data_IF_002599681059
#
_entry.id   IF_002599681059
#
_cell.length_a   1.000
_cell.length_b   1.000
_cell.length_c   1.000
_cell.angle_alpha   90.00
_cell.angle_beta   90.00
_cell.angle_gamma   90.00
#
_symmetry.space_group_name_H-M   'P 1'
#
loop_
_entity.id
_entity.type
_entity.pdbx_description
1 polymer ?
#
# COMPACT_ATOMS: atom_id res chain seq x y z
N UNK A 1 0.07 1.49 -12.59
CA UNK A 1 0.21 0.43 -12.97
C UNK A 1 -1.52 0.13 -12.95
N UNK A 2 -1.31 -1.23 -13.78
CA UNK A 2 -2.40 -1.36 -14.20
C UNK A 2 -3.15 -3.26 -14.21
N UNK A 3 -4.45 -3.37 -14.25
CA UNK A 3 -4.80 -4.66 -14.48
C UNK A 3 -5.61 -4.87 -15.42
N UNK A 4 -5.66 -6.09 -15.76
CA UNK A 4 -6.93 -7.04 -17.03
C UNK A 4 -7.76 -7.75 -15.61
N UNK A 5 -8.92 -6.69 -16.21
CA UNK A 5 -10.42 -7.10 -15.04
C UNK A 5 -11.27 -8.58 -16.06
N UNK A 6 -11.65 -9.27 -15.82
CA UNK A 6 -12.50 -10.60 -16.96
C UNK A 6 -13.24 -11.07 -16.34
N UNK A 7 -14.48 -11.05 -16.20
CA UNK A 7 -15.39 -11.79 -15.12
C UNK A 7 -15.91 -11.43 -14.23
N UNK A 8 -15.82 -10.48 -13.71
CA UNK A 8 -15.27 -9.55 -12.35
C UNK A 8 -14.69 -9.77 -11.20
N UNK A 9 -13.38 -10.40 -12.26
CA UNK A 9 -12.22 -11.01 -11.35
C UNK A 9 -11.09 -9.72 -11.69
N UNK A 10 -9.87 -9.53 -11.44
CA UNK A 10 -8.45 -9.31 -11.68
C UNK A 10 -7.90 -10.55 -12.10
N UNK A 11 -7.42 -10.60 -13.24
CA UNK A 11 -6.77 -11.74 -13.52
C UNK A 11 -5.11 -11.51 -14.14
N UNK A 12 -5.14 -10.21 -14.09
CA UNK A 12 -3.35 -10.01 -14.35
C UNK A 12 -3.08 -8.64 -13.77
N UNK A 13 -1.87 -8.14 -13.36
CA UNK A 13 -1.59 -7.28 -12.82
C UNK A 13 -0.17 -6.55 -13.84
N UNK A 14 0.11 -5.67 -13.41
CA UNK A 14 1.83 -5.05 -14.11
C UNK A 14 2.13 -3.93 -14.12
N UNK A 15 3.02 -3.83 -14.11
CA UNK A 15 3.46 -2.17 -13.75
C UNK A 15 3.32 -1.56 -15.45
N UNK A 16 3.36 -2.15 -16.51
CA UNK A 16 3.10 -1.25 -17.69
C UNK A 16 2.01 -2.23 -18.52
N UNK A 17 1.32 -2.01 -19.51
CA UNK A 17 0.17 -2.60 -20.37
C UNK A 17 1.18 -3.40 -21.12
N UNK A 18 2.71 -3.10 -21.76
CA UNK A 18 3.19 -3.79 -22.43
C UNK A 18 4.11 -5.15 -21.53
N UNK A 19 4.04 -5.23 -20.59
CA UNK A 19 4.76 -6.17 -19.65
C UNK A 19 3.42 -7.48 -19.62
N UNK A 20 2.33 -6.98 -19.51
CA UNK A 20 1.16 -7.90 -19.46
C UNK A 20 1.00 -8.14 -20.95
N UNK A 21 1.15 -7.85 -22.37
CA UNK A 21 1.14 -8.21 -23.04
C UNK A 21 2.33 -8.13 -24.39
N UNK A 22 3.58 -9.06 -23.52
CA UNK A 22 4.43 -9.17 -24.25
C UNK A 22 4.58 -9.71 -25.68
N UNK A 23 4.29 -10.35 -26.21
CA UNK A 23 3.61 -10.89 -27.64
C UNK A 23 2.92 -10.03 -28.36
N UNK A 24 2.57 -8.45 -28.09
CA UNK A 24 1.97 -7.65 -28.72
C UNK A 24 2.86 -6.16 -28.88
N UNK A 25 3.23 -5.76 -30.25
CA UNK A 25 3.79 -4.76 -30.46
C UNK A 25 2.44 -3.36 -30.61
N UNK A 26 3.44 -2.43 -30.23
CA UNK A 26 2.83 -0.98 -30.00
C UNK A 26 3.60 -0.33 -30.95
N UNK A 27 3.27 0.39 -31.99
CA UNK A 27 3.94 1.29 -32.92
C UNK A 27 3.52 2.19 -32.03
N UNK A 28 3.42 3.11 -31.28
CA UNK A 28 3.45 4.38 -30.15
C UNK A 28 3.21 4.08 -28.58
N UNK A 29 2.63 2.70 -28.75
CA UNK A 29 1.92 2.67 -27.18
C UNK A 29 0.73 2.29 -26.97
N UNK A 30 0.25 1.12 -25.82
CA UNK A 30 -1.48 1.16 -26.27
C UNK A 30 -2.62 2.12 -26.23
N UNK A 31 -3.07 1.98 -27.30
CA UNK A 31 -3.87 3.39 -27.21
C UNK A 31 -5.86 3.05 -26.53
N UNK A 32 -6.41 4.10 -26.06
CA UNK A 32 -7.86 4.07 -25.30
C UNK A 32 -8.42 2.36 -26.02
N UNK A 33 -8.08 2.38 -27.10
CA UNK A 33 -8.96 1.15 -27.65
C UNK A 33 -8.75 -0.12 -27.35
N UNK A 34 -7.44 -0.23 -27.63
CA UNK A 34 -6.35 -1.61 -26.86
C UNK A 34 -6.53 -1.58 -25.68
N UNK A 35 -6.90 -0.80 -24.93
CA UNK A 35 -7.08 -1.07 -23.55
C UNK A 35 -8.65 -1.37 -23.72
N UNK A 36 -9.82 -0.50 -24.24
CA UNK A 36 -10.86 -0.94 -24.06
C UNK A 36 -11.33 -2.65 -24.11
N UNK A 37 -10.59 -2.98 -25.22
CA UNK A 37 -10.98 -3.98 -26.07
C UNK A 37 -10.18 -5.30 -25.18
N UNK A 38 -9.39 -5.15 -24.62
CA UNK A 38 -8.60 -6.00 -23.36
C UNK A 38 -8.82 -5.72 -22.07
N UNK A 39 -9.77 -4.99 -21.69
CA UNK A 39 -10.48 -5.23 -20.44
C UNK A 39 -9.29 -4.79 -19.52
N UNK A 40 -7.98 -4.09 -20.07
CA UNK A 40 -7.33 -3.06 -19.24
C UNK A 40 -7.68 -1.91 -18.64
N UNK A 41 -7.36 -1.76 -16.96
CA UNK A 41 -8.05 -0.41 -16.29
C UNK A 41 -6.40 -0.03 -15.70
N UNK A 42 -6.66 1.28 -15.12
CA UNK A 42 -5.65 1.72 -14.31
C UNK A 42 -5.81 1.54 -13.05
N UNK A 43 -4.80 0.68 -12.25
CA UNK A 43 -4.75 0.80 -10.63
C UNK A 43 -5.06 1.85 -10.40
N UNK A 44 -6.19 2.57 -9.12
CA UNK A 44 -5.90 3.54 -8.68
C UNK A 44 -5.79 3.31 -6.96
N UNK A 45 -5.08 4.80 -6.56
CA UNK A 45 -4.90 4.30 -4.92
C UNK A 45 -6.32 4.25 -4.25
N UNK A 46 -6.87 3.29 -3.13
CA UNK A 46 -7.37 3.31 -2.22
C UNK A 46 -6.85 4.32 -1.50
N UNK A 47 -7.88 5.04 -0.18
CA UNK A 47 -7.49 5.43 1.17
C UNK A 47 -6.08 5.30 1.26
N UNK A 48 -5.34 6.14 1.46
CA UNK A 48 -3.47 6.34 1.92
C UNK A 48 -3.86 7.50 3.09
N UNK A 49 -3.84 6.90 4.40
CA UNK A 49 -3.50 7.98 5.39
C UNK A 49 -1.77 8.81 5.03
N UNK A 50 -1.47 9.78 5.55
CA UNK A 50 -0.26 10.55 5.85
C UNK A 50 0.50 9.76 6.71
N UNK A 51 2.04 9.19 6.01
CA UNK A 51 2.71 8.68 6.96
C UNK A 51 3.81 9.38 7.97
N UNK A 52 3.36 10.11 8.05
CA UNK A 52 3.47 11.08 9.14
C UNK A 52 2.82 11.38 10.34
N UNK A 53 1.86 10.36 10.52
CA UNK A 53 0.70 10.06 11.28
C UNK A 53 0.56 8.43 11.77
N UNK A 54 0.86 8.10 10.73
CA UNK A 54 0.31 6.27 10.13
C UNK A 54 1.66 5.76 10.20
N UNK A 55 1.40 4.86 10.32
CA UNK A 55 2.24 3.38 9.76
C UNK A 55 1.32 2.95 8.61
N UNK A 56 1.84 2.94 7.49
CA UNK A 56 1.01 2.66 6.16
C UNK A 56 1.63 1.81 5.54
N UNK A 57 1.37 0.57 5.51
CA UNK A 57 0.93 -0.87 4.68
C UNK A 57 0.35 -0.55 3.42
N UNK A 58 1.21 -1.27 2.37
CA UNK A 58 0.40 -1.26 1.20
C UNK A 58 -0.13 -3.38 1.02
N UNK A 59 -1.49 -2.93 0.55
CA UNK A 59 -2.35 -4.05 0.83
C UNK A 59 -2.27 -4.94 -0.39
N UNK A 60 -3.21 -5.94 -0.70
CA UNK A 60 -3.77 -6.32 -2.30
C UNK A 60 -4.20 -5.50 -3.11
N UNK A 61 -4.58 -5.55 -4.10
CA UNK A 61 -5.24 -4.73 -5.32
C UNK A 61 -6.61 -5.73 -5.00
N UNK A 62 -8.00 -5.15 -4.89
CA UNK A 62 -9.04 -5.28 -5.20
C UNK A 62 -10.09 -4.70 -6.02
N UNK A 63 -11.14 -5.64 -6.59
CA UNK A 63 -12.32 -4.69 -7.01
C UNK A 63 -12.81 -4.11 -6.08
N UNK A 64 -13.05 -2.54 -6.17
CA UNK A 64 -13.90 -1.69 -5.37
C UNK A 64 -14.32 -0.49 -6.16
N UNK A 65 -16.01 -1.13 -6.53
CA UNK A 65 -17.41 -1.05 -7.38
C UNK A 65 -16.83 -0.90 -8.95
N UNK A 66 -16.07 -2.10 -9.32
CA UNK A 66 -15.40 -2.76 -10.55
C UNK A 66 -14.02 -2.14 -10.98
N UNK A 67 -13.64 -1.21 -9.92
CA UNK A 67 -12.26 -0.39 -10.07
C UNK A 67 -11.12 -0.93 -9.35
N UNK A 68 -10.24 -1.20 -10.42
CA UNK A 68 -8.76 -1.85 -9.53
C UNK A 68 -8.00 -0.70 -8.85
N UNK A 69 -8.30 -1.18 -7.14
CA UNK A 69 -7.61 -0.51 -6.13
C UNK A 69 -6.60 -1.11 -5.41
N UNK A 70 -6.18 -0.32 -5.37
CA UNK A 70 -3.94 -1.34 -4.22
C UNK A 70 -4.89 -0.45 -3.04
N UNK A 71 -5.16 -1.40 -2.03
CA UNK A 71 -5.45 -1.24 -0.46
C UNK A 71 -4.34 -0.86 0.38
N UNK A 72 -4.39 -0.08 1.65
CA UNK A 72 -3.82 0.10 2.31
C UNK A 72 -4.58 0.00 3.43
N UNK A 73 -3.80 -0.48 4.50
CA UNK A 73 -3.78 -0.74 5.82
C UNK A 73 -2.88 0.70 6.97
N UNK A 74 -3.80 1.32 7.67
CA UNK A 74 -3.01 2.75 8.23
C UNK A 74 -3.18 1.92 9.77
N UNK A 75 -2.15 2.31 10.33
CA UNK A 75 -2.11 2.13 12.19
C UNK A 75 -1.71 3.71 11.96
N UNK A 76 -1.97 3.98 13.46
CA UNK A 76 -1.78 5.42 13.55
C UNK A 76 -0.86 5.41 14.44
N UNK A 77 0.30 6.06 14.46
CA UNK A 77 1.31 6.11 15.68
C UNK A 77 0.99 6.84 16.61
N UNK A 78 1.88 6.56 18.08
CA UNK A 78 1.26 7.16 19.24
C UNK A 78 1.88 8.58 18.83
N UNK A 79 1.13 9.26 19.77
CA UNK A 79 1.12 10.84 20.02
C UNK A 79 1.65 11.05 20.74
N UNK A 80 1.53 10.32 22.02
CA UNK A 80 2.59 10.24 23.19
C UNK A 80 3.83 9.35 23.52
N UNK A 81 4.67 9.89 24.41
CA UNK A 81 5.71 9.01 24.91
C UNK A 81 5.24 7.51 25.28
N UNK A 82 5.38 6.54 25.75
CA UNK A 82 4.79 5.21 26.06
C UNK A 82 6.42 4.35 26.58
N UNK A 83 6.24 3.81 28.13
CA UNK A 83 7.18 2.58 28.29
C UNK A 83 6.98 1.54 27.30
N UNK A 84 8.65 1.36 26.52
CA UNK A 84 8.46 -0.20 26.10
C UNK A 84 8.34 -1.08 26.62
N UNK A 85 7.60 -2.58 26.14
CA UNK A 85 7.40 -3.37 26.98
C UNK A 85 7.37 -4.47 26.22
N UNK A 86 7.77 -5.66 26.83
CA UNK A 86 7.51 -6.75 25.97
C UNK A 86 6.56 -8.11 26.04
N UNK A 87 6.41 -9.01 25.26
CA UNK A 87 5.31 -9.45 25.34
C UNK A 87 4.41 -9.91 26.38
N UNK A 88 4.76 -10.14 27.10
CA UNK A 88 4.38 -10.09 28.68
C UNK A 88 3.54 -9.08 29.81
N UNK A 89 4.19 -7.95 28.97
CA UNK A 89 3.77 -6.83 29.64
C UNK A 89 4.63 -6.28 30.75
N UNK A 90 5.92 -6.72 30.49
CA UNK A 90 7.09 -6.03 31.02
C UNK A 90 7.82 -5.03 30.37
N UNK A 91 8.24 -4.27 31.42
CA UNK A 91 9.15 -2.89 30.81
C UNK A 91 10.75 -3.74 30.21
N UNK A 92 10.86 -2.77 29.15
CA UNK A 92 12.11 -3.41 28.24
C UNK A 92 13.04 -2.38 28.78
N UNK A 93 14.40 -2.74 29.30
CA UNK A 93 15.21 -1.68 29.84
C UNK A 93 16.86 -1.87 28.74
N UNK A 94 17.58 -0.69 28.68
CA UNK A 94 18.12 -1.01 27.66
C UNK A 94 19.66 -1.59 28.65
N UNK A 95 20.85 -1.39 28.16
CA UNK A 95 22.29 -2.18 28.45
C UNK A 95 22.54 -1.46 29.97
N UNK A 96 22.00 -0.57 29.93
CA UNK A 96 22.63 0.73 31.37
C UNK A 96 21.09 0.44 32.22
N UNK A 97 20.18 -0.17 31.94
CA UNK A 97 19.20 -0.69 32.78
C UNK A 97 18.26 0.41 32.92
N UNK A 98 18.60 1.59 31.91
CA UNK A 98 17.21 2.58 31.70
C UNK A 98 15.88 2.23 30.97
N UNK A 99 15.34 2.73 31.53
CA UNK A 99 13.55 2.74 30.46
C UNK A 99 13.61 2.94 29.34
N UNK A 100 13.00 1.91 28.06
CA UNK A 100 13.60 1.54 26.69
C UNK A 100 12.12 2.47 26.53
N UNK A 101 11.43 4.13 25.84
CA UNK A 101 10.52 4.62 25.78
C UNK A 101 10.31 4.41 24.25
N UNK A 102 9.27 4.31 23.96
CA UNK A 102 8.64 4.24 22.25
C UNK A 102 8.06 6.27 22.17
N UNK A 103 9.13 6.80 21.84
CA UNK A 103 8.70 8.00 21.60
C UNK A 103 7.37 8.19 20.51
N UNK A 104 6.42 9.02 21.10
CA UNK A 104 5.31 9.30 20.24
C UNK A 104 5.49 10.90 19.32
N UNK A 105 4.70 11.50 18.29
CA UNK A 105 4.60 11.99 17.54
C UNK A 105 4.87 13.71 18.20
N UNK A 106 4.39 13.53 19.39
CA UNK A 106 4.93 15.76 20.08
C UNK A 106 6.48 15.77 20.52
N UNK A 107 7.30 14.19 20.96
CA UNK A 107 8.42 14.09 21.17
C UNK A 107 9.23 14.33 19.53
N UNK A 108 8.89 13.15 18.70
CA UNK A 108 9.72 12.94 17.56
C UNK A 108 9.71 14.15 17.01
N UNK A 109 8.67 15.12 17.04
CA UNK A 109 8.16 16.28 15.93
C UNK A 109 9.03 17.56 15.95
N UNK A 110 9.45 17.81 17.69
CA UNK A 110 10.25 18.93 18.33
C UNK A 110 11.82 18.89 17.78
#
# INVERSE_FOLDING_TARGET
MFAIVKDGAITQTGSSVKKMFPNTSFAGGPNADFLRENNVYDIVNGERKDDQYYFVTQGDITLVDGVPTQAFTSIAKRLVDEDAKDEDGNNILDSDGNQVINYGLKTSKT
#
